data_IF_872807380507
#
_entry.id   IF_872807380507
#
_cell.length_a   1.000
_cell.length_b   1.000
_cell.length_c   1.000
_cell.angle_alpha   90.00
_cell.angle_beta   90.00
_cell.angle_gamma   90.00
#
_symmetry.space_group_name_H-M   'P 1'
#
loop_
_entity.id
_entity.type
_entity.pdbx_description
1 polymer ?
#
# COMPACT_ATOMS: atom_id res chain seq x y z
N UNK A 1 -13.39 -25.29 -19.95
CA UNK A 1 -11.92 -24.61 -19.82
C UNK A 1 -12.52 -23.55 -18.54
N UNK A 2 -11.97 -24.00 -17.59
CA UNK A 2 -12.28 -22.82 -16.63
C UNK A 2 -11.18 -22.28 -16.55
N UNK A 3 -11.29 -20.61 -16.98
CA UNK A 3 -9.94 -19.73 -16.60
C UNK A 3 -10.54 -19.05 -14.97
N UNK A 4 -9.53 -19.84 -14.20
CA UNK A 4 -9.28 -19.19 -12.70
C UNK A 4 -8.49 -17.76 -12.44
N UNK A 5 -9.40 -17.04 -12.17
CA UNK A 5 -8.82 -15.53 -12.49
C UNK A 5 -8.57 -14.95 -10.97
N UNK A 6 -7.07 -15.15 -11.14
CA UNK A 6 -5.89 -15.58 -9.66
C UNK A 6 -6.36 -13.52 -9.16
N UNK A 7 -6.70 -12.93 -9.42
CA UNK A 7 -6.38 -11.86 -9.49
C UNK A 7 -7.46 -10.49 -9.98
N UNK A 8 -8.41 -10.05 -9.22
CA UNK A 8 -9.09 -8.80 -9.68
C UNK A 8 -9.14 -7.29 -9.50
N UNK A 9 -8.26 -6.34 -10.09
CA UNK A 9 -8.19 -4.96 -9.56
C UNK A 9 -9.32 -4.72 -8.94
N UNK A 10 -10.41 -5.00 -9.54
CA UNK A 10 -11.77 -4.27 -9.05
C UNK A 10 -12.28 -5.16 -7.62
N UNK A 11 -12.00 -6.04 -7.43
CA UNK A 11 -12.85 -6.52 -6.05
C UNK A 11 -11.56 -6.13 -4.65
N UNK A 12 -10.14 -5.90 -5.04
CA UNK A 12 -9.39 -5.24 -4.17
C UNK A 12 -9.57 -3.74 -4.16
N UNK A 13 -9.90 -3.12 -5.36
CA UNK A 13 -10.51 -2.04 -4.83
C UNK A 13 -11.91 -1.78 -4.29
N UNK A 14 -12.40 -2.57 -3.96
CA UNK A 14 -14.28 -2.53 -3.63
C UNK A 14 -14.12 -2.98 -2.07
N UNK A 15 -12.62 -4.00 -1.65
CA UNK A 15 -12.05 -3.84 -0.10
C UNK A 15 -11.67 -2.60 0.09
N UNK A 16 -11.08 -1.91 -0.63
CA UNK A 16 -9.84 -0.60 -0.38
C UNK A 16 -10.13 0.63 -0.32
N UNK A 17 -10.96 1.11 -1.44
CA UNK A 17 -11.25 2.46 -2.18
C UNK A 17 -12.43 2.84 -1.65
N UNK A 18 -12.39 3.93 -1.51
CA UNK A 18 -13.69 4.75 -1.34
C UNK A 18 -15.41 3.91 -2.22
N UNK A 19 -16.37 3.71 -2.02
CA UNK A 19 -18.06 3.56 -2.99
C UNK A 19 -18.26 4.43 -2.74
N UNK A 20 -18.60 5.15 -3.95
CA UNK A 20 -19.61 6.31 -4.14
C UNK A 20 -20.61 5.97 -4.20
N UNK A 21 -21.37 6.61 -2.76
CA UNK A 21 -22.99 6.64 -2.62
C UNK A 21 -24.08 7.47 -2.38
N UNK A 22 -24.71 7.63 -2.21
CA UNK A 22 -25.85 8.71 -2.43
C UNK A 22 -25.67 10.06 -1.31
N UNK A 23 -24.65 9.42 -0.13
CA UNK A 23 -24.47 10.76 0.65
C UNK A 23 -23.13 11.54 0.00
N UNK A 24 -22.46 11.41 -1.44
CA UNK A 24 -21.78 11.49 -1.94
C UNK A 24 -22.25 13.11 -3.08
N UNK A 25 -22.41 13.92 -3.45
CA UNK A 25 -23.39 14.66 -3.98
C UNK A 25 -22.01 15.43 -4.88
N UNK A 26 -21.86 14.58 -6.36
CA UNK A 26 -21.40 14.76 -7.25
C UNK A 26 -21.37 16.63 -7.52
N UNK A 27 -20.41 17.49 -7.56
CA UNK A 27 -20.13 18.90 -7.90
C UNK A 27 -20.15 19.08 -9.53
N UNK A 28 -21.05 19.99 -10.28
CA UNK A 28 -20.68 20.45 -11.73
C UNK A 28 -18.91 20.87 -11.76
N UNK A 29 -18.86 20.52 -12.80
CA UNK A 29 -17.45 21.02 -13.36
C UNK A 29 -17.29 22.43 -13.12
N UNK A 30 -16.04 22.72 -12.20
CA UNK A 30 -16.10 24.24 -12.21
C UNK A 30 -14.30 24.85 -12.98
N UNK A 31 -13.97 25.66 -12.94
CA UNK A 31 -12.86 26.48 -13.22
C UNK A 31 -11.87 26.48 -12.70
N UNK A 32 -12.02 25.83 -11.69
CA UNK A 32 -10.60 25.44 -11.33
C UNK A 32 -10.44 23.88 -11.23
N UNK A 33 -11.80 23.21 -11.40
CA UNK A 33 -11.69 21.62 -11.73
C UNK A 33 -11.12 21.71 -13.25
N UNK A 34 -11.25 22.17 -14.38
CA UNK A 34 -11.19 22.29 -15.35
C UNK A 34 -9.75 22.66 -15.51
N UNK A 35 -9.12 23.64 -15.16
CA UNK A 35 -8.05 24.29 -14.49
C UNK A 35 -6.50 22.74 -14.29
N UNK A 36 -7.04 22.28 -13.11
CA UNK A 36 -6.39 21.06 -12.24
C UNK A 36 -6.49 19.91 -13.44
N UNK A 37 -7.15 19.55 -13.97
CA UNK A 37 -7.46 18.45 -15.00
C UNK A 37 -6.37 18.34 -15.95
N UNK A 38 -6.52 19.92 -16.88
CA UNK A 38 -5.20 20.21 -17.60
C UNK A 38 -3.46 19.91 -16.65
N UNK A 39 -3.54 20.31 -15.94
CA UNK A 39 -2.79 21.23 -15.29
C UNK A 39 -1.73 19.57 -14.61
N UNK A 40 -2.44 18.58 -13.98
CA UNK A 40 -2.08 17.02 -13.66
C UNK A 40 -2.32 16.06 -14.89
N UNK A 41 -3.02 16.44 -15.87
CA UNK A 41 -3.23 15.06 -17.06
C UNK A 41 -4.40 14.30 -16.73
N UNK A 42 -5.03 14.69 -15.61
CA UNK A 42 -5.98 13.58 -15.18
C UNK A 42 -7.04 14.03 -15.85
N UNK A 43 -8.18 13.20 -16.30
CA UNK A 43 -9.64 13.96 -16.81
C UNK A 43 -10.04 12.95 -16.03
N UNK A 44 -10.00 12.26 -15.35
CA UNK A 44 -10.88 11.75 -13.98
C UNK A 44 -11.39 12.09 -12.48
N UNK A 45 -10.43 13.16 -12.29
CA UNK A 45 -10.52 14.09 -11.65
C UNK A 45 -12.14 14.64 -11.27
N UNK A 46 -12.73 14.67 -9.96
CA UNK A 46 -13.87 15.31 -9.85
C UNK A 46 -14.30 15.64 -8.33
N UNK A 47 -14.90 16.56 -8.17
CA UNK A 47 -15.23 16.86 -6.29
C UNK A 47 -16.35 16.56 -6.17
N UNK A 48 -16.83 15.96 -5.34
CA UNK A 48 -18.03 16.05 -4.45
C UNK A 48 -18.50 16.62 -2.83
N UNK A 49 -19.22 16.86 -2.34
CA UNK A 49 -19.62 17.10 -1.10
C UNK A 49 -20.52 15.93 -0.47
N UNK A 50 -19.34 15.83 0.30
CA UNK A 50 -20.44 14.52 1.39
C UNK A 50 -21.11 15.29 2.12
N UNK A 51 -22.58 14.62 2.30
CA UNK A 51 -23.48 14.84 3.42
C UNK A 51 -22.90 14.91 4.68
N UNK A 52 -22.79 14.12 5.33
CA UNK A 52 -22.20 14.21 6.72
C UNK A 52 -21.55 15.12 7.21
N UNK A 53 -20.22 15.50 6.91
CA UNK A 53 -19.38 16.44 7.16
C UNK A 53 -19.30 17.64 6.46
N UNK A 54 -20.36 17.91 5.93
CA UNK A 54 -20.55 18.99 4.44
C UNK A 54 -18.78 19.83 4.23
N UNK A 55 -18.28 18.18 4.17
CA UNK A 55 -17.03 18.49 3.36
C UNK A 55 -16.58 18.87 1.78
N UNK A 56 -16.54 19.14 1.09
CA UNK A 56 -15.91 19.33 -0.01
C UNK A 56 -14.80 18.25 -0.34
N UNK A 57 -14.31 17.23 -1.41
CA UNK A 57 -13.16 16.38 -1.38
C UNK A 57 -13.04 16.44 -2.84
N UNK A 58 -11.72 16.57 -3.13
CA UNK A 58 -11.52 16.47 -4.38
C UNK A 58 -10.92 14.32 -4.24
N UNK A 59 -10.94 14.37 -5.78
CA UNK A 59 -11.26 13.11 -5.59
C UNK A 59 -11.20 12.42 -7.18
N UNK A 60 -10.52 11.13 -7.33
CA UNK A 60 -10.04 10.51 -8.75
C UNK A 60 -10.69 9.10 -9.18
N UNK A 61 -11.45 9.25 -9.81
CA UNK A 61 -11.79 8.03 -10.08
C UNK A 61 -11.18 6.89 -10.64
N UNK A 62 -11.08 5.49 -9.50
CA UNK A 62 -10.41 4.44 -10.17
C UNK A 62 -11.45 3.59 -10.98
N UNK A 63 -12.48 3.51 -10.31
CA UNK A 63 -13.36 2.72 -11.18
C UNK A 63 -14.76 3.58 -11.60
N UNK A 64 -14.89 4.14 -12.40
CA UNK A 64 -15.64 5.24 -12.71
C UNK A 64 -17.48 4.39 -12.96
N UNK A 65 -18.64 5.48 -12.49
CA UNK A 65 -20.21 4.81 -13.00
C UNK A 65 -20.26 4.54 -14.24
N UNK A 66 -19.58 5.11 -15.29
CA UNK A 66 -19.83 4.60 -16.62
C UNK A 66 -19.44 3.32 -16.80
N UNK A 67 -18.79 2.59 -15.68
CA UNK A 67 -17.87 1.36 -15.97
C UNK A 67 -18.34 0.66 -15.90
N UNK A 68 -18.55 0.31 -14.33
CA UNK A 68 -19.53 -0.32 -13.48
C UNK A 68 -20.55 0.30 -11.95
N UNK A 69 -21.31 -0.82 -12.13
CA UNK A 69 -22.53 -0.34 -11.15
C UNK A 69 -21.97 -0.24 -9.72
N UNK A 70 -20.90 -0.26 -8.89
CA UNK A 70 -20.48 0.19 -7.69
C UNK A 70 -19.01 1.06 -8.13
N UNK A 71 -19.02 2.38 -8.05
CA UNK A 71 -18.04 3.34 -8.65
C UNK A 71 -17.04 3.59 -7.64
N UNK A 72 -16.11 3.34 -8.03
CA UNK A 72 -15.05 3.55 -6.79
C UNK A 72 -14.18 4.82 -7.17
N UNK A 73 -13.80 5.32 -6.37
CA UNK A 73 -12.51 6.62 -6.33
C UNK A 73 -11.58 6.91 -5.00
N UNK A 74 -10.57 7.41 -5.07
CA UNK A 74 -9.46 8.03 -4.42
C UNK A 74 -9.90 8.97 -3.99
N UNK A 75 -10.01 9.67 -2.86
CA UNK A 75 -10.41 10.49 -2.23
C UNK A 75 -8.30 11.47 -2.00
N UNK A 76 -8.38 12.38 -2.95
CA UNK A 76 -6.86 13.18 -2.98
C UNK A 76 -7.09 14.28 -1.42
N UNK A 77 -8.09 14.93 -1.47
CA UNK A 77 -7.83 16.07 -0.40
C UNK A 77 -9.37 16.46 -0.30
N UNK A 78 -9.60 17.23 0.99
CA UNK A 78 -10.87 18.15 1.37
C UNK A 78 -10.47 19.44 1.72
N UNK A 79 -12.03 19.84 1.35
CA UNK A 79 -11.85 21.13 1.53
C UNK A 79 -13.08 21.86 2.11
N UNK A 80 -12.81 23.11 3.00
CA UNK A 80 -14.22 23.78 3.21
C UNK A 80 -15.25 24.07 2.93
N UNK A 81 -14.81 24.45 1.69
CA UNK A 81 -15.64 25.03 0.69
C UNK A 81 -15.38 24.62 -0.96
N UNK A 82 -16.68 24.97 -1.39
CA UNK A 82 -16.63 24.86 -2.40
C UNK A 82 -15.87 25.72 -3.73
N UNK A 83 -15.16 25.02 -4.56
CA UNK A 83 -14.00 25.08 -5.29
C UNK A 83 -14.29 26.74 -5.70
N UNK A 84 -15.95 27.49 -6.46
CA UNK A 84 -16.09 28.05 -6.86
C UNK A 84 -16.39 29.07 -5.80
N UNK A 85 -16.35 28.74 -4.77
CA UNK A 85 -16.56 29.34 -3.56
C UNK A 85 -15.58 29.78 -2.80
N UNK A 86 -14.24 29.94 -3.80
CA UNK A 86 -12.51 29.94 -2.95
C UNK A 86 -12.15 28.68 -2.12
N UNK A 87 -12.73 27.72 -2.33
CA UNK A 87 -11.96 26.53 -1.25
C UNK A 87 -10.97 25.83 -2.42
N UNK A 88 -10.09 26.53 -3.07
CA UNK A 88 -9.87 26.19 -4.02
C UNK A 88 -7.85 25.25 -3.14
N UNK A 89 -7.67 24.28 -3.38
CA UNK A 89 -6.39 23.91 -3.45
C UNK A 89 -5.77 24.04 -4.95
N UNK A 90 -3.95 24.81 -3.85
CA UNK A 90 -2.88 24.88 -4.36
C UNK A 90 -2.47 24.01 -6.23
N UNK A 91 -2.39 24.64 -6.99
CA UNK A 91 -1.97 23.45 -8.20
C UNK A 91 -0.80 22.13 -7.69
N UNK A 92 0.18 23.17 -7.28
CA UNK A 92 1.22 22.14 -6.64
C UNK A 92 1.16 21.23 -5.58
N UNK A 93 0.29 21.48 -4.83
CA UNK A 93 -0.19 20.24 -4.15
C UNK A 93 -1.17 19.22 -4.62
N UNK A 94 -2.10 19.73 -5.60
CA UNK A 94 -3.10 18.63 -6.06
C UNK A 94 -1.81 17.81 -6.51
N UNK A 95 -0.88 18.62 -7.86
CA UNK A 95 0.40 17.94 -8.51
C UNK A 95 0.51 17.24 -8.24
N UNK A 96 1.23 17.35 -6.66
CA UNK A 96 2.26 16.28 -5.45
C UNK A 96 1.24 15.36 -5.23
N UNK A 97 0.11 15.41 -4.63
CA UNK A 97 -1.67 14.16 -4.79
C UNK A 97 -1.34 13.30 -5.89
N UNK A 98 -1.45 13.88 -7.07
CA UNK A 98 -1.80 13.11 -8.05
C UNK A 98 -0.32 12.24 -9.06
N UNK A 99 0.97 12.66 -8.03
CA UNK A 99 1.53 12.24 -8.30
C UNK A 99 1.84 10.23 -8.00
N UNK A 100 2.43 9.47 -9.58
CA UNK A 100 2.35 8.28 -8.88
C UNK A 100 3.01 7.80 -8.15
N UNK A 101 2.69 6.74 -6.94
CA UNK A 101 4.06 6.18 -5.92
C UNK A 101 5.12 6.41 -7.17
N UNK A 102 5.78 6.85 -6.94
CA UNK A 102 7.66 6.49 -7.48
C UNK A 102 7.91 4.82 -7.81
N UNK A 103 8.23 4.57 -9.11
CA UNK A 103 8.85 3.51 -9.27
C UNK A 103 9.61 2.77 -8.53
N UNK A 104 10.76 3.58 -7.72
CA UNK A 104 11.56 3.51 -6.80
C UNK A 104 10.63 2.89 -5.79
N UNK A 105 9.61 3.28 -5.25
CA UNK A 105 8.76 2.98 -4.08
C UNK A 105 8.25 1.49 -3.87
N UNK A 106 7.79 0.84 -5.62
CA UNK A 106 7.40 -0.02 -5.62
C UNK A 106 8.51 -0.80 -6.63
N UNK A 107 9.91 -0.71 -6.15
CA UNK A 107 11.25 -1.51 -6.57
C UNK A 107 11.79 -1.46 -5.22
N UNK A 108 11.79 -0.44 -4.11
CA UNK A 108 11.73 -0.84 -2.35
C UNK A 108 10.78 -2.26 -1.85
N UNK A 109 9.47 -1.53 -2.58
CA UNK A 109 8.44 -2.72 -1.84
C UNK A 109 8.96 -4.61 -2.61
N UNK A 110 9.02 -3.90 -3.89
CA UNK A 110 10.14 -5.22 -4.64
C UNK A 110 11.18 -6.11 -3.85
N UNK A 111 12.40 -5.34 -3.82
CA UNK A 111 13.58 -5.49 -2.89
C UNK A 111 13.23 -5.58 -1.63
N UNK A 112 11.97 -5.61 -0.33
CA UNK A 112 12.19 -5.82 0.60
C UNK A 112 10.96 -7.26 0.51
N UNK A 113 10.54 -7.76 -0.60
CA UNK A 113 9.53 -9.16 -0.77
C UNK A 113 10.82 -9.75 -1.10
N UNK A 114 11.98 -9.86 -2.12
CA UNK A 114 12.96 -10.69 -2.41
C UNK A 114 13.80 -10.89 -1.11
N UNK A 115 14.41 -9.82 -0.19
CA UNK A 115 14.66 -9.99 1.14
C UNK A 115 14.00 -10.72 1.91
N UNK A 116 13.00 -10.93 1.90
CA UNK A 116 11.71 -11.73 3.10
C UNK A 116 12.00 -12.72 2.60
N UNK A 117 11.72 -13.05 1.72
CA UNK A 117 11.37 -14.25 1.08
C UNK A 117 13.07 -15.17 0.79
N UNK A 118 14.24 -14.30 0.33
CA UNK A 118 15.53 -15.10 0.50
C UNK A 118 15.57 -15.43 2.04
N UNK A 119 15.04 -14.75 3.16
CA UNK A 119 15.70 -15.22 4.68
C UNK A 119 14.51 -16.23 5.30
N UNK A 120 13.26 -15.82 4.37
CA UNK A 120 12.47 -17.51 4.63
C UNK A 120 13.65 -18.82 4.35
N UNK A 121 13.80 -18.44 2.68
CA UNK A 121 14.75 -20.05 2.46
C UNK A 121 15.35 -20.02 2.99
N UNK A 122 16.24 -19.65 3.46
CA UNK A 122 17.51 -19.59 4.54
C UNK A 122 16.90 -20.11 5.75
N UNK A 123 15.86 -19.84 6.45
CA UNK A 123 15.42 -20.36 7.65
C UNK A 123 14.56 -21.74 7.35
N UNK A 124 14.07 -21.87 6.21
CA UNK A 124 13.67 -23.26 5.63
C UNK A 124 14.81 -23.99 5.54
N UNK A 125 16.29 -23.94 5.17
CA UNK A 125 17.12 -24.43 4.26
C UNK A 125 17.95 -25.16 6.09
N UNK A 126 17.67 -23.69 6.97
CA UNK A 126 18.82 -24.12 8.07
C UNK A 126 17.78 -24.73 9.26
N UNK A 127 16.48 -25.25 9.11
CA UNK A 127 15.45 -25.74 9.67
C UNK A 127 16.15 -27.61 9.08
N UNK A 128 15.82 -27.54 7.61
CA UNK A 128 16.30 -28.71 6.57
C UNK A 128 17.71 -29.74 7.11
N UNK A 129 18.56 -28.76 7.09
CA UNK A 129 20.25 -29.14 7.44
C UNK A 129 19.86 -29.61 8.84
N UNK A 130 19.06 -29.26 9.71
CA UNK A 130 19.30 -29.59 11.29
C UNK A 130 18.52 -31.29 11.06
N UNK A 131 17.39 -30.90 10.59
CA UNK A 131 16.60 -32.05 10.05
C UNK A 131 17.05 -32.96 10.20
N UNK A 132 18.36 -33.15 8.67
CA UNK A 132 18.74 -34.56 8.29
C UNK A 132 20.16 -34.74 9.66
N UNK A 133 20.38 -33.36 9.70
CA UNK A 133 20.92 -33.81 11.39
C UNK A 133 21.24 -35.05 12.05
N UNK A 134 19.78 -34.47 13.02
CA UNK A 134 18.77 -35.29 13.69
C UNK A 134 18.81 -36.56 13.22
N UNK A 135 18.46 -36.81 11.75
CA UNK A 135 18.31 -38.10 11.07
C UNK A 135 19.34 -38.97 11.22
N UNK A 136 20.59 -37.86 10.47
CA UNK A 136 21.87 -38.85 10.72
C UNK A 136 22.33 -39.61 12.18
N UNK A 137 22.36 -38.79 13.07
CA UNK A 137 22.65 -38.87 14.19
C UNK A 137 21.81 -40.21 14.55
N UNK A 138 20.54 -40.10 14.96
CA UNK A 138 19.56 -41.24 15.01
C UNK A 138 20.02 -42.29 14.05
N UNK A 139 20.37 -42.79 12.93
CA UNK A 139 20.51 -44.33 12.60
C UNK A 139 21.91 -44.53 12.96
N UNK A 140 23.35 -43.24 12.95
CA UNK A 140 24.23 -43.88 14.28
C UNK A 140 24.50 -44.39 15.19
N UNK A 141 22.82 -44.33 16.04
CA UNK A 141 22.40 -44.58 17.09
C UNK A 141 23.19 -43.63 18.51
N UNK A 142 23.52 -42.33 17.77
CA UNK A 142 23.81 -41.35 19.34
C UNK A 142 22.10 -40.47 19.32
N UNK A 143 21.54 -41.28 19.99
CA UNK A 143 20.03 -40.77 20.44
C UNK A 143 20.11 -39.60 20.99
N UNK A 144 20.87 -39.75 22.23
CA UNK A 144 21.09 -38.22 23.54
C UNK A 144 21.51 -36.88 22.47
N UNK A 145 23.05 -36.89 21.78
CA UNK A 145 23.29 -36.02 20.84
C UNK A 145 22.13 -35.74 19.69
N UNK A 146 21.13 -36.59 19.44
CA UNK A 146 20.21 -36.07 18.38
C UNK A 146 18.90 -35.06 19.26
N UNK A 147 18.63 -35.57 20.77
CA UNK A 147 17.72 -35.01 21.51
C UNK A 147 18.03 -33.68 21.54
N UNK A 148 19.38 -33.36 22.17
CA UNK A 148 19.74 -32.05 22.45
C UNK A 148 20.06 -31.13 21.24
N UNK A 149 20.59 -31.77 19.89
CA UNK A 149 20.12 -30.69 18.85
C UNK A 149 18.57 -30.93 18.20
N UNK A 150 17.49 -31.49 18.45
CA UNK A 150 16.31 -31.58 18.72
C UNK A 150 15.64 -30.58 19.16
N UNK A 151 16.39 -29.70 20.95
CA UNK A 151 15.82 -29.18 21.56
C UNK A 151 16.75 -28.28 21.63
N UNK A 152 17.66 -27.68 21.01
CA UNK A 152 18.16 -26.32 21.13
C UNK A 152 17.22 -25.69 20.35
N UNK A 153 17.25 -24.14 21.16
CA UNK A 153 16.50 -22.79 20.52
C UNK A 153 17.24 -22.49 19.35
N UNK A 154 17.23 -22.48 18.53
CA UNK A 154 17.55 -21.45 17.17
C UNK A 154 17.55 -20.04 17.70
N UNK A 155 18.73 -20.00 18.20
CA UNK A 155 18.91 -18.20 18.51
C UNK A 155 18.79 -17.41 17.28
N UNK A 156 17.96 -16.99 16.69
CA UNK A 156 17.85 -15.84 15.89
C UNK A 156 18.30 -14.23 16.94
N UNK A 157 19.12 -13.74 16.11
CA UNK A 157 19.34 -12.60 16.33
C UNK A 157 18.67 -11.21 16.43
N UNK A 158 18.16 -10.62 17.58
CA UNK A 158 17.22 -9.67 17.26
C UNK A 158 17.54 -8.43 16.98
N UNK A 159 18.70 -8.32 16.55
CA UNK A 159 19.32 -7.05 15.73
C UNK A 159 18.38 -6.86 14.54
N UNK A 160 17.63 -7.50 13.93
CA UNK A 160 16.38 -7.36 12.71
C UNK A 160 15.43 -6.27 13.35
N UNK A 161 15.17 -6.20 14.47
CA UNK A 161 14.15 -4.94 15.34
C UNK A 161 14.42 -3.62 15.00
N UNK A 162 16.13 -3.33 15.10
CA UNK A 162 16.48 -1.94 15.20
C UNK A 162 16.61 -1.57 13.81
N UNK A 163 16.91 -2.66 12.61
CA UNK A 163 17.28 -2.05 11.41
C UNK A 163 15.56 -1.81 11.13
N UNK A 164 14.84 -2.68 11.13
CA UNK A 164 13.29 -2.55 10.69
C UNK A 164 12.54 -1.05 11.61
N UNK A 165 12.74 -0.89 12.71
CA UNK A 165 12.52 0.46 13.43
C UNK A 165 13.38 1.96 12.77
N UNK A 166 14.66 1.72 12.38
CA UNK A 166 15.47 2.40 11.54
C UNK A 166 14.92 2.82 10.42
N UNK A 167 14.78 1.68 9.87
CA UNK A 167 14.29 2.03 8.25
C UNK A 167 12.51 2.81 8.33
N UNK A 168 11.84 2.17 9.33
CA UNK A 168 10.56 2.96 9.43
C UNK A 168 11.11 4.70 10.07
N UNK A 169 11.90 4.78 11.31
CA UNK A 169 12.14 5.96 11.31
C UNK A 169 12.52 7.53 9.96
N UNK A 170 13.70 6.39 9.55
CA UNK A 170 13.92 7.33 7.75
C UNK A 170 12.66 7.48 7.17
N UNK A 171 11.84 6.66 7.14
CA UNK A 171 10.50 6.66 6.01
C UNK A 171 9.68 8.26 6.60
N UNK A 172 9.52 7.99 7.80
CA UNK A 172 9.22 8.84 9.13
C UNK A 172 9.69 10.30 9.26
N UNK A 173 10.90 10.27 9.11
CA UNK A 173 11.85 11.52 9.24
C UNK A 173 12.01 12.19 8.12
N UNK A 174 11.76 12.12 7.11
CA UNK A 174 11.99 12.46 5.76
C UNK A 174 11.02 13.89 5.71
N UNK A 175 10.20 14.56 6.61
CA UNK A 175 9.56 15.36 6.74
C UNK A 175 11.07 16.39 6.27
N UNK A 176 10.61 17.01 5.28
CA UNK A 176 11.59 18.09 5.00
C UNK A 176 11.43 19.35 5.94
N UNK A 177 12.83 19.61 6.75
CA UNK A 177 13.23 20.91 7.20
C UNK A 177 13.81 21.98 6.10
N UNK A 178 12.46 22.78 5.60
CA UNK A 178 13.00 24.12 4.67
C UNK A 178 13.21 24.97 5.99
N UNK A 179 14.80 25.16 6.14
CA UNK A 179 15.12 26.34 6.55
C UNK A 179 15.86 26.82 5.35
#
# INVERSE_FOLDING_TARGET
MNIEVLYSPYEEALNTGLLLCEEHKILPESMWLAHIKRETKRKNLFVYRHAYTDKYVLAHWIFPPWEVDKPICLELDTMDKAPDRGGWIPTQEVKFRCKAIDPEQKIIEKQLREVNQAKREEREEQLGRRNEQVANLRRKGKHKEASILDHSKVHYSDEDSELKESLRNITKNKTITHG
#
